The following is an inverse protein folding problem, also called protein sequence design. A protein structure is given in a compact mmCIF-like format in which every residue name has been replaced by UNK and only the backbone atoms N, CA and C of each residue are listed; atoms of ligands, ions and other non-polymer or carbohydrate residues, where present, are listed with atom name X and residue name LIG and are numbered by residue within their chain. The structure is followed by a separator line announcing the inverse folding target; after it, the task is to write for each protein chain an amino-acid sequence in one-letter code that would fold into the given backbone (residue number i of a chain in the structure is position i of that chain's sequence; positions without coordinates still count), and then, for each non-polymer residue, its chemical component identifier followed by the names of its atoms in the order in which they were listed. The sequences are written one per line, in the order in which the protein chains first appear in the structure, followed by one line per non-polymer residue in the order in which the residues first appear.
data_IF_744127928459
#
_entry.id   IF_744127928459
#
_cell.length_a   1.000
_cell.length_b   1.000
_cell.length_c   1.000
_cell.angle_alpha   90.00
_cell.angle_beta   90.00
_cell.angle_gamma   90.00
#
_symmetry.space_group_name_H-M   'P 1'
#
loop_
_entity.id
_entity.type
_entity.pdbx_description
1 polymer ?
#
# COMPACT_ATOMS: atom_id res chain seq x y z
N UNK A 1 17.26 -1.58 -16.30
CA UNK A 1 16.70 -0.84 -17.24
C UNK A 1 17.74 -1.29 -18.71
N UNK A 2 17.34 -0.76 -19.47
CA UNK A 2 18.27 -0.83 -20.73
C UNK A 2 17.55 -0.09 -22.27
N UNK A 3 17.71 0.89 -22.60
CA UNK A 3 17.70 2.05 -23.33
C UNK A 3 15.91 2.18 -23.01
N UNK A 4 16.28 2.87 -21.96
CA UNK A 4 15.03 3.80 -20.91
C UNK A 4 13.42 2.41 -20.86
N UNK A 5 13.83 1.14 -21.15
CA UNK A 5 13.16 -0.07 -20.96
C UNK A 5 13.34 -0.75 -19.31
N UNK A 6 12.25 -1.25 -18.71
CA UNK A 6 12.20 -2.26 -17.72
C UNK A 6 12.25 -3.45 -18.24
N UNK A 7 13.73 -4.42 -17.91
CA UNK A 7 13.74 -5.82 -18.46
C UNK A 7 12.97 -6.68 -17.44
N UNK A 8 12.47 -7.57 -18.26
CA UNK A 8 11.26 -8.58 -17.49
C UNK A 8 11.96 -9.65 -16.84
N UNK A 9 11.54 -9.82 -15.84
CA UNK A 9 11.94 -11.57 -14.93
C UNK A 9 11.85 -12.69 -16.20
N UNK A 10 12.70 -13.49 -15.56
CA UNK A 10 13.10 -14.28 -16.14
C UNK A 10 12.83 -14.56 -18.20
N UNK A 11 14.06 -13.34 -18.53
CA UNK A 11 14.24 -13.31 -20.00
C UNK A 11 15.54 -13.24 -19.68
N UNK A 12 16.57 -13.63 -20.59
CA UNK A 12 17.88 -13.63 -20.97
C UNK A 12 18.36 -12.15 -21.43
N UNK A 13 19.65 -11.90 -20.99
CA UNK A 13 20.22 -10.39 -21.88
C UNK A 13 19.82 -10.46 -23.28
N UNK A 14 20.47 -11.24 -23.98
CA UNK A 14 20.00 -11.99 -24.88
C UNK A 14 18.77 -11.94 -26.05
N UNK A 15 17.83 -12.13 -25.48
CA UNK A 15 16.50 -12.06 -25.38
C UNK A 15 16.00 -10.35 -25.58
N UNK A 16 16.65 -9.01 -24.63
CA UNK A 16 16.44 -8.29 -24.65
C UNK A 16 17.83 -6.72 -25.29
N UNK A 17 18.00 -8.07 -26.09
CA UNK A 17 18.88 -7.48 -27.15
C UNK A 17 20.37 -6.93 -26.39
N UNK A 18 20.60 -7.04 -25.76
CA UNK A 18 21.63 -6.22 -24.70
C UNK A 18 22.95 -7.16 -25.17
N UNK A 19 24.13 -6.44 -25.73
CA UNK A 19 25.19 -6.77 -26.35
C UNK A 19 26.76 -6.70 -25.00
N UNK A 20 27.89 -6.83 -25.48
CA UNK A 20 28.80 -7.20 -24.44
C UNK A 20 29.22 -5.44 -24.52
N UNK A 21 29.46 -4.49 -24.05
CA UNK A 21 29.80 -2.89 -23.55
C UNK A 21 28.56 -2.20 -23.30
N UNK A 22 27.36 -2.82 -23.10
CA UNK A 22 26.37 -1.91 -22.91
C UNK A 22 26.04 -2.02 -21.74
N UNK A 23 25.65 -0.41 -21.50
CA UNK A 23 24.98 0.24 -19.70
C UNK A 23 23.67 -0.27 -19.25
N UNK A 24 23.44 -0.98 -18.01
CA UNK A 24 22.19 -1.14 -17.44
C UNK A 24 22.17 -0.37 -16.24
N UNK A 25 20.98 0.36 -16.85
CA UNK A 25 20.30 1.15 -15.54
C UNK A 25 19.68 0.40 -14.17
N UNK A 26 20.67 0.21 -13.06
CA UNK A 26 19.88 -0.48 -12.06
C UNK A 26 18.85 0.68 -11.18
N UNK A 27 17.41 0.50 -11.03
CA UNK A 27 16.88 1.17 -10.72
C UNK A 27 16.14 -0.03 -9.57
N UNK A 28 16.14 0.76 -8.06
CA UNK A 28 15.35 -0.34 -7.12
C UNK A 28 13.97 0.34 -7.93
N UNK A 29 12.98 -0.78 -7.72
CA UNK A 29 11.62 -0.73 -8.01
C UNK A 29 10.70 -0.08 -6.99
N UNK A 30 10.09 0.47 -6.94
CA UNK A 30 9.10 0.87 -5.87
C UNK A 30 7.72 0.20 -5.89
N UNK A 31 7.91 -0.45 -4.33
CA UNK A 31 6.69 -1.52 -3.98
C UNK A 31 5.57 -1.06 -2.47
N UNK A 32 4.63 -0.83 -3.84
CA UNK A 32 3.49 -0.75 -2.34
C UNK A 32 3.32 -2.23 -1.67
N UNK A 33 4.02 -2.35 -0.23
CA UNK A 33 4.30 -3.21 -0.13
C UNK A 33 3.29 -3.61 1.29
N UNK A 34 2.55 -4.64 1.28
CA UNK A 34 2.16 -5.19 2.26
C UNK A 34 -0.07 -4.78 2.32
N UNK A 35 0.16 -4.02 1.71
CA UNK A 35 -1.50 -4.64 1.31
C UNK A 35 -2.39 -5.18 1.63
N UNK A 36 -2.75 -5.22 2.96
CA UNK A 36 -3.77 -6.23 3.76
C UNK A 36 -5.27 -6.13 3.98
N UNK A 37 -6.18 -6.34 3.31
CA UNK A 37 -7.79 -6.28 3.45
C UNK A 37 -8.11 -7.40 4.57
N UNK A 38 -8.44 -7.08 5.45
CA UNK A 38 -9.53 -7.50 6.70
C UNK A 38 -11.07 -7.07 6.49
N UNK A 39 -12.18 -8.13 6.38
CA UNK A 39 -13.22 -7.72 6.42
C UNK A 39 -13.81 -8.07 7.74
N UNK A 40 -14.94 -6.93 8.48
CA UNK A 40 -15.45 -7.31 9.20
C UNK A 40 -17.01 -7.14 9.44
N UNK A 41 -17.85 -8.22 9.21
CA UNK A 41 -19.17 -7.87 8.74
C UNK A 41 -19.62 -7.98 10.48
N UNK A 42 -21.40 -7.51 10.86
CA UNK A 42 -21.76 -7.66 11.78
C UNK A 42 -22.35 -8.64 12.48
N UNK A 43 -22.66 -9.75 11.41
CA UNK A 43 -22.27 -11.19 11.04
C UNK A 43 -22.24 -12.10 10.29
N UNK A 44 -22.27 -13.22 10.50
CA UNK A 44 -21.28 -14.30 9.54
C UNK A 44 -21.82 -13.94 8.02
N UNK A 45 -21.10 -14.10 7.11
CA UNK A 45 -20.88 -13.60 5.96
C UNK A 45 -20.41 -15.11 5.17
N UNK A 46 -21.56 -16.11 4.60
CA UNK A 46 -21.49 -16.99 3.82
C UNK A 46 -20.36 -16.91 2.74
N UNK A 47 -20.45 -15.71 2.14
CA UNK A 47 -19.70 -15.40 0.73
C UNK A 47 -19.83 -13.75 0.67
N UNK A 48 -18.53 -13.65 0.49
CA UNK A 48 -18.39 -11.76 -0.08
C UNK A 48 -17.11 -11.98 -1.26
N UNK A 49 -17.33 -11.46 -2.33
CA UNK A 49 -16.83 -11.13 -3.12
C UNK A 49 -15.62 -9.52 -3.04
N UNK A 50 -14.15 -9.64 -2.75
CA UNK A 50 -13.81 -8.65 -2.98
C UNK A 50 -12.56 -8.75 -4.58
N UNK A 51 -12.20 -7.87 -4.75
CA UNK A 51 -11.63 -7.26 -6.26
C UNK A 51 -11.37 -6.49 -5.85
N UNK A 52 -9.74 -6.34 -6.98
CA UNK A 52 -9.15 -5.30 -6.63
C UNK A 52 -9.00 -4.92 -7.95
N UNK A 53 -8.57 -3.32 -8.54
CA UNK A 53 -8.01 -3.34 -9.72
C UNK A 53 -6.95 -2.14 -9.84
N UNK A 54 -5.67 -2.35 -10.50
CA UNK A 54 -4.54 -1.76 -10.47
C UNK A 54 -4.64 -0.54 -11.73
N UNK A 55 -4.35 0.38 -11.62
CA UNK A 55 -4.16 1.18 -12.88
C UNK A 55 -2.81 0.78 -13.22
N UNK A 56 -2.45 1.37 -14.85
CA UNK A 56 -1.29 0.76 -15.54
C UNK A 56 0.22 0.77 -15.13
N UNK A 57 0.21 2.29 -13.91
CA UNK A 57 1.54 2.26 -12.92
C UNK A 57 2.02 1.47 -12.00
N UNK A 58 0.99 0.27 -11.67
CA UNK A 58 1.35 -0.61 -10.79
C UNK A 58 0.72 -2.05 -11.51
N UNK A 59 1.42 -2.73 -11.23
CA UNK A 59 1.21 -4.31 -11.40
C UNK A 59 1.01 -5.08 -10.39
N UNK A 60 0.52 -6.21 -10.07
CA UNK A 60 0.88 -7.40 -9.17
C UNK A 60 2.03 -8.14 -9.14
N UNK A 61 2.64 -7.94 -7.88
CA UNK A 61 3.73 -8.90 -7.38
C UNK A 61 3.74 -10.17 -6.40
N UNK A 62 2.67 -10.06 -6.06
CA UNK A 62 2.62 -10.86 -4.94
C UNK A 62 1.05 -11.18 -4.39
N UNK A 63 0.46 -12.18 -4.31
CA UNK A 63 -1.41 -12.27 -3.88
C UNK A 63 -1.63 -13.41 -3.49
N UNK A 64 -1.92 -13.44 -2.12
CA UNK A 64 -2.32 -14.37 -1.10
C UNK A 64 -3.78 -14.24 -0.90
N UNK A 65 -4.46 -15.86 -0.70
CA UNK A 65 -4.54 -16.15 -1.37
C UNK A 65 -4.18 -15.98 -3.19
N UNK A 66 -3.26 -17.14 -3.60
CA UNK A 66 -3.14 -16.66 -4.66
C UNK A 66 -4.70 -16.80 -6.26
N UNK A 67 -4.74 -16.16 -7.20
CA UNK A 67 -5.57 -16.21 -7.80
C UNK A 67 -5.04 -15.21 -8.98
N UNK A 68 -5.98 -15.84 -10.38
CA UNK A 68 -5.27 -15.32 -11.38
C UNK A 68 -5.80 -13.80 -11.69
N UNK A 69 -4.59 -13.60 -12.14
CA UNK A 69 -4.36 -11.57 -12.49
C UNK A 69 -5.22 -11.52 -14.26
N UNK A 70 -6.53 -11.12 -14.38
CA UNK A 70 -7.08 -10.41 -15.17
C UNK A 70 -6.51 -9.01 -15.80
N UNK A 71 -6.04 -9.39 -17.35
CA UNK A 71 -5.95 -7.91 -17.43
C UNK A 71 -7.00 -7.73 -18.92
N UNK A 72 -7.09 -6.30 -19.02
CA UNK A 72 -8.00 -5.42 -19.82
C UNK A 72 -7.47 -5.96 -21.10
N UNK A 73 -6.19 -5.94 -21.46
CA UNK A 73 -6.07 -5.94 -22.91
C UNK A 73 -4.48 -6.67 -22.82
N UNK A 74 -3.81 -7.18 -23.68
CA UNK A 74 -2.30 -7.73 -23.77
C UNK A 74 -1.46 -6.84 -23.83
N UNK A 75 -1.41 -5.35 -23.64
CA UNK A 75 -0.68 -4.45 -23.96
C UNK A 75 -0.12 -4.22 -22.35
N UNK A 76 1.35 -3.19 -22.28
CA UNK A 76 1.96 -3.11 -20.96
C UNK A 76 1.32 -2.21 -20.12
N UNK A 77 0.10 -1.39 -20.23
CA UNK A 77 -0.25 -0.17 -20.18
C UNK A 77 -1.72 -0.61 -19.62
N UNK A 78 -2.24 -1.85 -19.64
CA UNK A 78 -3.61 -2.67 -18.78
C UNK A 78 -3.85 -2.15 -17.90
N UNK A 79 -4.97 -2.04 -17.29
CA UNK A 79 -5.55 -2.36 -15.91
C UNK A 79 -5.67 -3.54 -15.63
N UNK A 80 -4.92 -4.22 -14.62
CA UNK A 80 -5.11 -5.39 -14.19
C UNK A 80 -6.08 -5.74 -13.02
N UNK A 81 -6.77 -6.69 -12.39
CA UNK A 81 -7.72 -7.13 -11.99
C UNK A 81 -7.41 -8.39 -11.09
N UNK A 82 -7.86 -8.35 -9.74
CA UNK A 82 -8.05 -9.84 -8.99
C UNK A 82 -9.20 -10.14 -7.92
N UNK A 83 -9.85 -11.27 -7.81
CA UNK A 83 -10.65 -11.45 -6.92
C UNK A 83 -10.80 -12.72 -6.58
N UNK A 84 -11.08 -12.39 -4.86
CA UNK A 84 -10.88 -13.33 -4.17
C UNK A 84 -12.64 -13.44 -3.83
N UNK A 85 -12.89 -14.92 -3.25
CA UNK A 85 -14.65 -15.09 -3.19
C UNK A 85 -13.99 -15.68 -1.56
N UNK A 86 -15.13 -15.11 -0.04
CA UNK A 86 -14.65 -15.64 0.90
C UNK A 86 -15.79 -15.79 1.89
N UNK A 87 -15.70 -16.47 3.15
CA UNK A 87 -16.21 -16.10 4.16
C UNK A 87 -15.76 -15.11 4.64
N UNK A 88 -16.81 -14.72 5.71
CA UNK A 88 -16.19 -13.69 6.44
C UNK A 88 -16.78 -14.15 7.97
N UNK A 89 -15.65 -13.70 9.18
CA UNK A 89 -16.96 -13.96 10.26
C UNK A 89 -16.26 -12.45 10.77
N UNK A 90 -17.49 -11.97 12.20
CA UNK A 90 -17.80 -10.86 12.62
C UNK A 90 -16.18 -10.36 13.29
N UNK A 91 -15.33 -11.14 13.75
CA UNK A 91 -14.00 -11.50 14.43
C UNK A 91 -13.02 -10.88 13.31
N UNK A 92 -13.22 -10.96 12.18
CA UNK A 92 -12.69 -11.28 10.93
C UNK A 92 -11.56 -12.35 10.54
N UNK A 93 -11.74 -13.02 10.81
CA UNK A 93 -11.49 -14.94 10.53
C UNK A 93 -12.10 -14.61 9.02
N UNK A 94 -11.11 -15.03 8.00
CA UNK A 94 -11.83 -15.50 6.72
C UNK A 94 -11.82 -16.87 6.10
N UNK A 95 -12.62 -17.50 5.41
CA UNK A 95 -12.56 -19.19 4.51
C UNK A 95 -11.99 -18.60 3.37
N UNK A 96 -11.01 -19.09 2.14
CA UNK A 96 -11.35 -18.79 1.02
C UNK A 96 -11.81 -20.27 0.32
N UNK A 97 -13.11 -19.28 -0.02
CA UNK A 97 -14.41 -20.42 -0.65
C UNK A 97 -13.55 -21.98 -1.78
N UNK A 98 -12.68 -21.64 -2.55
CA UNK A 98 -12.31 -22.52 -3.20
C UNK A 98 -11.40 -23.72 -3.01
N UNK A 99 -10.83 -23.25 -2.01
CA UNK A 99 -9.71 -23.93 -1.30
C UNK A 99 -9.94 -24.56 0.61
N UNK A 100 -11.25 -23.34 1.06
CA UNK A 100 -11.01 -24.00 2.43
C UNK A 100 -10.22 -23.19 3.02
N UNK A 101 -9.30 -22.68 2.72
CA UNK A 101 -8.28 -21.73 3.37
C UNK A 101 -8.54 -20.72 4.22
N UNK A 102 -7.92 -20.98 5.54
CA UNK A 102 -8.54 -20.11 6.80
C UNK A 102 -7.23 -19.12 7.09
N UNK A 103 -7.85 -17.67 6.93
CA UNK A 103 -7.05 -16.71 7.03
C UNK A 103 -7.36 -15.30 8.06
N UNK A 104 -6.68 -14.97 8.24
CA UNK A 104 -6.91 -13.32 8.87
C UNK A 104 -7.12 -12.23 8.13
N UNK A 105 -6.64 -12.20 6.90
CA UNK A 105 -7.08 -10.93 5.71
C UNK A 105 -6.44 -11.66 3.97
N UNK A 106 -6.77 -11.15 3.33
CA UNK A 106 -6.20 -10.91 1.74
C UNK A 106 -5.38 -10.46 1.79
N UNK A 107 -4.05 -10.61 1.06
CA UNK A 107 -2.72 -10.11 1.56
C UNK A 107 -2.58 -9.87 -0.62
N UNK A 108 -2.28 -8.83 -0.32
CA UNK A 108 -1.31 -7.84 -2.44
C UNK A 108 -0.38 -6.97 -2.33
N UNK A 109 0.82 -7.24 -2.86
CA UNK A 109 1.67 -6.43 -3.18
C UNK A 109 1.37 -6.10 -4.46
N UNK A 110 2.06 -4.77 -5.15
CA UNK A 110 2.39 -4.68 -6.46
C UNK A 110 3.72 -3.83 -6.57
N UNK A 111 4.51 -3.56 -7.61
CA UNK A 111 5.24 -2.90 -8.13
C UNK A 111 5.15 -1.94 -9.38
N UNK A 112 5.92 -0.61 -9.42
CA UNK A 112 6.15 0.08 -10.23
C UNK A 112 6.47 0.13 -11.69
N UNK A 113 5.33 -0.12 -12.52
CA UNK A 113 5.91 -0.47 -13.82
C UNK A 113 6.87 0.41 -14.73
N UNK A 114 6.81 1.59 -13.67
CA UNK A 114 7.70 3.07 -14.51
C UNK A 114 6.90 3.52 -15.44
N UNK A 115 5.89 3.25 -15.82
CA UNK A 115 4.70 4.08 -17.12
C UNK A 115 4.14 4.67 -15.95
N UNK A 116 4.05 6.51 -17.32
CA UNK A 116 3.69 7.61 -16.29
C UNK A 116 2.75 7.84 -17.22
N UNK A 117 1.67 7.66 -16.88
CA UNK A 117 0.64 8.40 -17.52
C UNK A 117 0.63 10.17 -16.81
N UNK A 118 0.01 10.81 -18.00
CA UNK A 118 -0.07 12.11 -18.16
C UNK A 118 -1.57 12.38 -17.57
N UNK A 119 -1.10 12.71 -15.96
CA UNK A 119 -2.16 13.20 -15.19
C UNK A 119 -1.85 14.49 -14.44
N UNK A 120 -1.91 15.26 -15.30
CA UNK A 120 -1.89 16.75 -13.87
C UNK A 120 -3.25 16.79 -13.43
N UNK A 121 -2.38 16.87 -11.82
CA UNK A 121 -3.51 17.30 -10.92
C UNK A 121 -3.63 16.06 -9.80
N UNK A 122 -3.01 14.71 -9.94
CA UNK A 122 -3.69 13.76 -8.80
C UNK A 122 -2.21 14.26 -7.51
N UNK A 123 -2.11 13.34 -6.99
CA UNK A 123 -1.15 14.19 -5.54
C UNK A 123 -0.84 12.96 -4.97
N UNK A 124 -0.97 11.83 -5.39
CA UNK A 124 -0.29 10.58 -5.45
C UNK A 124 -0.53 10.20 -6.87
N UNK A 125 0.89 9.64 -7.37
CA UNK A 125 1.71 8.50 -8.31
C UNK A 125 2.21 7.34 -8.01
N UNK A 126 1.47 6.18 -7.98
CA UNK A 126 2.24 5.04 -7.54
C UNK A 126 3.44 4.64 -8.40
N UNK A 127 3.67 5.41 -9.63
CA UNK A 127 5.27 5.00 -10.13
C UNK A 127 6.11 6.37 -9.70
N UNK A 128 5.79 7.55 -8.93
CA UNK A 128 6.79 8.48 -8.48
C UNK A 128 5.96 9.14 -7.07
N UNK A 129 5.78 8.21 -6.30
CA UNK A 129 5.43 8.46 -5.14
C UNK A 129 6.51 9.96 -4.85
N UNK A 130 5.73 11.31 -3.71
CA UNK A 130 6.65 11.73 -3.30
C UNK A 130 6.65 12.76 -1.77
N UNK A 131 7.67 12.18 -1.27
CA UNK A 131 7.61 13.21 -0.37
C UNK A 131 9.07 14.20 -0.01
N UNK A 132 8.71 15.41 -0.12
CA UNK A 132 9.36 16.68 0.51
C UNK A 132 8.45 17.58 1.58
N UNK A 133 9.40 18.44 1.88
CA UNK A 133 9.45 19.76 2.86
C UNK A 133 8.13 19.77 3.28
N UNK A 134 7.33 19.85 1.77
CA UNK A 134 5.81 20.67 2.20
C UNK A 134 5.15 19.65 2.57
N UNK A 135 5.10 17.97 2.25
CA UNK A 135 4.04 17.14 2.38
C UNK A 135 4.17 16.40 3.28
N UNK A 136 5.59 15.96 4.01
CA UNK A 136 5.95 15.12 4.88
C UNK A 136 6.03 15.74 6.28
N UNK A 137 6.20 14.66 7.49
CA UNK A 137 6.59 15.04 8.53
C UNK A 137 7.67 14.34 8.87
N UNK A 138 8.51 14.84 9.52
CA UNK A 138 9.99 14.48 9.95
C UNK A 138 10.04 13.71 11.80
N UNK A 139 10.50 12.27 11.90
CA UNK A 139 10.94 12.43 13.08
C UNK A 139 12.05 11.42 13.40
N UNK A 140 12.70 11.97 14.17
CA UNK A 140 13.71 10.50 14.47
C UNK A 140 13.15 9.12 15.20
N UNK A 141 13.79 7.98 14.96
CA UNK A 141 13.30 6.90 15.10
C UNK A 141 12.58 6.43 16.10
N UNK A 142 12.97 7.04 17.08
CA UNK A 142 12.08 6.31 18.49
C UNK A 142 11.08 7.15 18.31
N UNK A 143 10.65 8.33 18.33
CA UNK A 143 9.56 9.02 18.53
C UNK A 143 8.57 8.65 16.94
N UNK A 144 9.28 8.60 15.97
CA UNK A 144 8.32 8.06 14.74
C UNK A 144 7.22 6.59 15.02
N UNK A 145 8.51 5.49 15.64
CA UNK A 145 7.68 4.20 16.12
C UNK A 145 6.37 4.74 16.91
N UNK A 146 6.71 5.53 17.92
CA UNK A 146 5.85 5.83 18.86
C UNK A 146 4.63 6.28 18.09
N UNK A 147 5.16 7.69 17.44
CA UNK A 147 3.95 8.51 16.77
C UNK A 147 3.21 8.15 15.72
N UNK A 148 3.59 6.86 15.15
CA UNK A 148 3.38 5.75 14.16
C UNK A 148 1.89 4.71 14.50
N UNK A 149 1.86 4.58 15.70
CA UNK A 149 1.36 3.75 16.37
C UNK A 149 0.28 4.36 17.14
N UNK A 150 0.48 5.50 17.66
CA UNK A 150 -0.80 6.48 17.45
C UNK A 150 -1.33 6.82 16.59
N UNK A 151 -0.67 7.24 15.45
CA UNK A 151 -1.33 7.62 14.24
C UNK A 151 -2.22 6.32 13.56
N UNK A 152 -1.64 5.17 13.44
CA UNK A 152 -2.71 4.30 13.23
C UNK A 152 -3.60 3.35 14.12
N UNK A 153 -3.31 3.93 15.54
CA UNK A 153 -4.91 3.63 16.41
C UNK A 153 -5.89 4.94 15.94
N UNK A 154 -5.65 6.01 15.76
CA UNK A 154 -6.28 7.40 15.45
C UNK A 154 -7.46 6.83 14.13
N UNK A 155 -6.89 6.03 13.01
CA UNK A 155 -6.58 5.45 12.03
C UNK A 155 -8.10 4.29 12.06
N UNK A 156 -7.98 3.80 13.51
CA UNK A 156 -9.29 2.53 13.67
C UNK A 156 -8.62 1.38 13.13
N UNK A 157 -7.05 1.53 13.56
CA UNK A 157 -6.62 0.27 12.99
C UNK A 157 -6.28 -0.37 14.63
N UNK A 158 -7.27 -2.02 14.28
CA UNK A 158 -6.67 -3.55 15.37
C UNK A 158 -5.33 -3.21 16.16
N UNK A 159 -5.51 -3.78 17.11
CA UNK A 159 -4.23 -3.69 17.36
C UNK A 159 -3.54 -5.17 17.17
N UNK A 160 -4.18 -5.84 15.80
CA UNK A 160 -3.08 -7.51 15.33
C UNK A 160 -2.51 -6.35 14.16
N UNK A 161 -3.63 -5.75 13.10
CA UNK A 161 -2.96 -4.50 12.31
C UNK A 161 -2.02 -3.87 12.52
N UNK A 162 -1.88 -2.94 13.33
CA UNK A 162 -1.00 -2.19 13.67
C UNK A 162 0.59 -2.77 14.13
N UNK A 163 0.41 -4.23 14.68
CA UNK A 163 1.40 -4.59 15.17
C UNK A 163 2.52 -5.76 14.11
N UNK A 164 1.23 -5.93 13.37
CA UNK A 164 1.76 -6.61 11.91
C UNK A 164 2.34 -5.80 11.10
N UNK A 165 1.66 -4.53 10.66
CA UNK A 165 2.46 -3.41 9.62
C UNK A 165 3.34 -3.01 10.44
N UNK A 166 3.83 -2.34 11.42
CA UNK A 166 5.06 -2.30 12.44
C UNK A 166 6.25 -3.39 12.28
N UNK A 167 5.53 -4.69 12.23
CA UNK A 167 6.56 -5.69 12.31
C UNK A 167 7.07 -5.76 11.11
N UNK A 168 6.48 -5.93 9.83
CA UNK A 168 7.08 -6.36 8.42
C UNK A 168 7.69 -5.14 7.93
N UNK A 169 7.61 -3.65 8.20
CA UNK A 169 8.10 -2.73 7.89
C UNK A 169 9.43 -2.60 8.49
N UNK A 170 9.45 -2.90 10.00
CA UNK A 170 10.41 -2.22 11.23
C UNK A 170 12.47 -2.89 10.30
N UNK A 171 12.44 -3.92 9.44
CA UNK A 171 13.79 -4.18 8.54
C UNK A 171 13.48 -2.24 7.40
N UNK A 172 12.84 -1.80 6.96
CA UNK A 172 12.85 -0.77 6.75
C UNK A 172 13.64 -0.08 7.56
N UNK A 173 12.69 0.09 8.38
CA UNK A 173 12.78 1.29 9.36
C UNK A 173 13.90 1.38 10.25
N UNK A 174 14.36 0.11 10.68
CA UNK A 174 15.48 -0.36 10.95
C UNK A 174 16.68 -0.25 9.90
N UNK A 175 16.87 -0.04 8.83
CA UNK A 175 17.78 0.52 7.90
C UNK A 175 18.45 1.64 7.94
N UNK A 176 16.91 2.86 7.95
CA UNK A 176 17.04 3.98 7.78
C UNK A 176 17.80 4.55 8.94
N UNK A 177 16.85 3.76 10.25
CA UNK A 177 18.24 4.50 11.84
C UNK A 177 19.61 3.75 11.26
N UNK A 178 19.67 2.62 10.92
CA UNK A 178 21.00 2.66 11.31
C UNK A 178 22.60 3.12 10.13
N UNK A 179 21.83 4.20 8.96
CA UNK A 179 22.26 5.07 8.14
C UNK A 179 22.33 6.13 9.15
N UNK A 180 21.84 6.42 10.27
CA UNK A 180 21.86 7.71 10.98
C UNK A 180 20.57 8.48 10.77
N UNK A 181 19.60 8.02 9.96
CA UNK A 181 18.86 9.11 9.06
C UNK A 181 17.53 9.35 10.03
N UNK A 182 16.86 9.99 10.05
CA UNK A 182 15.19 10.63 10.28
C UNK A 182 14.37 10.41 9.53
N UNK A 183 13.03 9.30 9.60
CA UNK A 183 12.03 8.93 8.89
C UNK A 183 10.90 9.96 8.60
N UNK A 184 11.39 10.83 7.14
CA UNK A 184 10.21 11.49 6.71
C UNK A 184 9.08 10.80 6.07
N UNK A 185 7.61 10.67 6.08
CA UNK A 185 6.60 10.20 6.01
C UNK A 185 5.00 11.12 5.83
N UNK A 186 4.08 9.82 5.41
CA UNK A 186 2.57 10.53 5.16
C UNK A 186 2.05 9.73 4.88
N UNK A 187 1.09 9.86 5.73
CA UNK A 187 -0.18 8.82 4.70
C UNK A 187 -1.08 9.40 3.76
N UNK A 188 -1.29 8.97 2.45
CA UNK A 188 -2.26 9.11 1.84
C UNK A 188 -3.56 9.30 2.02
N UNK A 189 -4.23 10.08 1.35
CA UNK A 189 -5.42 10.33 1.52
C UNK A 189 -6.51 8.98 0.63
N UNK A 190 -7.16 8.66 1.43
CA UNK A 190 -7.76 7.52 0.75
C UNK A 190 -8.65 7.62 -0.74
N UNK A 191 -9.27 8.39 -1.01
CA UNK A 191 -9.57 8.70 -2.16
C UNK A 191 -8.53 8.67 -3.22
N UNK A 192 -7.16 9.73 -2.91
CA UNK A 192 -6.15 9.24 -3.78
C UNK A 192 -5.49 7.70 -3.99
N UNK A 193 -5.55 7.24 -2.94
CA UNK A 193 -5.33 5.79 -2.94
C UNK A 193 -6.00 4.79 -3.79
N UNK A 194 -7.28 5.26 -3.86
CA UNK A 194 -8.62 4.25 -4.27
C UNK A 194 -7.95 4.87 -5.72
N UNK A 195 -7.97 5.82 -6.98
CA UNK A 195 -7.30 6.34 -7.92
C UNK A 195 -6.61 5.26 -8.12
N UNK A 196 -5.30 4.55 -7.52
CA UNK A 196 -3.97 4.01 -7.74
C UNK A 196 -4.74 2.38 -7.62
N UNK A 197 -5.74 1.88 -7.19
CA UNK A 197 -5.99 0.74 -6.87
C UNK A 197 -7.50 0.60 -6.07
N UNK A 198 -8.18 0.93 -6.60
CA UNK A 198 -9.75 0.26 -6.68
C UNK A 198 -9.87 -0.62 -5.94
N UNK A 199 -10.53 -0.52 -4.78
CA UNK A 199 -11.25 -2.02 -3.76
C UNK A 199 -12.52 -1.76 -3.80
N UNK A 200 -13.14 -2.67 -4.87
CA UNK A 200 -14.57 -3.33 -4.67
C UNK A 200 -14.70 -4.57 -3.36
N UNK A 201 -16.07 -4.39 -2.90
CA UNK A 201 -16.45 -5.58 -1.73
C UNK A 201 -18.01 -5.62 -1.98
N UNK A 202 -18.32 -6.88 -2.24
CA UNK A 202 -19.74 -7.49 -2.49
C UNK A 202 -20.09 -8.94 -1.54
N UNK A 203 -21.02 -8.12 -0.29
CA UNK A 203 -21.91 -7.24 -0.22
C UNK A 203 -21.20 -5.73 -0.24
N UNK A 204 -22.10 -4.87 -0.59
CA UNK A 204 -21.28 -3.10 -0.30
C UNK A 204 -21.04 -3.45 1.28
N UNK A 205 -19.94 -2.41 1.79
CA UNK A 205 -19.26 -2.77 3.18
C UNK A 205 -20.05 -1.05 3.54
N UNK A 206 -20.63 -1.04 4.85
CA UNK A 206 -21.45 0.03 5.07
C UNK A 206 -20.11 1.17 5.31
N UNK A 207 -18.77 0.87 5.55
CA UNK A 207 -17.39 1.86 5.66
C UNK A 207 -16.32 0.86 5.22
N UNK A 208 -15.57 1.92 4.37
CA UNK A 208 -14.31 1.31 4.12
C UNK A 208 -12.94 2.53 4.56
N UNK A 209 -11.95 1.91 5.20
CA UNK A 209 -10.94 2.32 5.91
C UNK A 209 -9.69 1.94 5.28
N UNK A 210 -9.34 3.02 4.29
CA UNK A 210 -7.92 2.46 3.40
C UNK A 210 -6.53 3.98 4.17
N UNK A 211 -5.72 3.02 4.83
CA UNK A 211 -4.13 3.48 5.35
C UNK A 211 -3.53 3.25 4.34
N UNK A 212 -2.47 4.28 3.72
CA UNK A 212 -1.41 4.24 3.41
C UNK A 212 0.11 4.90 3.61
N UNK A 213 0.78 4.13 3.94
CA UNK A 213 2.06 5.11 4.08
C UNK A 213 2.82 5.06 3.11
N UNK A 214 3.37 6.41 3.02
CA UNK A 214 4.73 6.67 2.74
C UNK A 214 5.94 6.77 3.37
N UNK A 215 7.33 6.88 2.99
CA UNK A 215 7.95 6.90 4.61
C UNK A 215 9.55 6.90 3.24
N UNK A 216 10.54 7.30 4.09
CA UNK A 216 11.61 7.49 3.59
C UNK A 216 12.77 8.17 4.39
N UNK A 217 14.64 7.48 4.51
CA UNK A 217 15.25 8.29 5.35
C UNK A 217 15.29 9.50 4.56
N UNK A 218 16.03 10.54 5.69
CA UNK A 218 16.03 11.55 5.70
C UNK A 218 17.57 11.82 6.43
N UNK A 219 18.66 12.53 5.70
CA UNK A 219 19.35 13.51 6.54
C UNK A 219 19.04 14.03 7.69
N UNK A 220 19.27 14.42 9.15
CA UNK A 220 18.79 14.78 10.45
C UNK A 220 18.52 16.53 9.64
N UNK A 221 19.72 17.19 8.71
CA UNK A 221 19.37 18.14 7.84
C UNK A 221 18.64 18.96 7.07
N UNK A 222 18.30 17.59 6.59
CA UNK A 222 17.11 17.93 5.56
C UNK A 222 15.87 18.09 6.15
N UNK A 223 15.85 17.32 7.34
CA UNK A 223 14.34 16.79 8.10
C UNK A 223 14.19 18.06 8.57
N UNK A 224 14.84 19.42 8.81
CA UNK A 224 14.97 20.70 9.65
C UNK A 224 13.70 21.29 8.71
N UNK A 225 13.97 21.03 7.54
CA UNK A 225 13.38 22.11 6.17
C UNK A 225 11.65 21.44 6.46
N UNK A 226 11.39 20.70 7.11
CA UNK A 226 10.14 20.60 6.98
C UNK A 226 9.26 21.31 7.86
N UNK A 227 8.06 21.52 7.16
CA UNK A 227 7.24 22.87 7.44
C UNK A 227 5.55 22.10 8.37
N UNK A 228 5.96 20.85 8.14
CA UNK A 228 5.18 20.60 8.73
C UNK A 228 5.45 19.29 10.26
N UNK A 229 4.78 19.53 11.24
CA UNK A 229 5.21 19.27 12.69
C UNK A 229 4.27 18.01 12.76
N UNK A 230 4.55 16.91 13.23
CA UNK A 230 3.72 15.70 13.36
C UNK A 230 2.82 15.57 14.81
N UNK A 231 2.58 16.53 15.49
CA UNK A 231 1.64 16.84 16.86
C UNK A 231 0.48 17.75 16.20
N UNK A 232 0.58 18.41 14.91
CA UNK A 232 -0.14 19.20 14.42
C UNK A 232 -0.65 18.53 13.10
N UNK A 233 -0.65 17.43 13.20
CA UNK A 233 -1.31 16.44 11.69
C UNK A 233 -2.66 15.46 12.34
N UNK A 234 -3.68 15.79 11.85
CA UNK A 234 -4.95 15.42 12.21
C UNK A 234 -4.92 14.34 11.26
N UNK A 235 -4.52 12.90 11.15
CA UNK A 235 -4.16 11.86 10.58
C UNK A 235 -5.76 11.11 9.91
N UNK A 236 -6.74 11.50 10.82
CA UNK A 236 -7.99 11.16 10.84
C UNK A 236 -8.85 11.96 9.43
N UNK A 237 -8.22 13.44 10.33
CA UNK A 237 -9.04 14.30 8.74
C UNK A 237 -7.87 14.26 7.27
N UNK A 238 -6.95 14.35 7.46
CA UNK A 238 -5.64 14.12 6.30
C UNK A 238 -6.04 12.89 5.21
N UNK A 239 -6.62 11.90 6.27
CA UNK A 239 -6.50 10.51 5.40
C UNK A 239 -8.18 10.48 4.95
N UNK A 240 -8.80 11.17 5.69
CA UNK A 240 -10.47 11.62 5.64
C UNK A 240 -11.11 9.81 5.97
N UNK A 241 -11.11 9.72 6.93
CA UNK A 241 -11.25 8.10 7.13
C UNK A 241 -12.64 8.72 8.15
N UNK A 242 -13.52 7.79 8.06
CA UNK A 242 -14.95 8.22 9.43
C UNK A 242 -14.54 7.90 10.24
N UNK A 243 -14.16 7.38 11.15
CA UNK A 243 -13.58 6.68 12.11
C UNK A 243 -14.63 6.85 13.12
N UNK A 244 -16.09 6.95 13.26
CA UNK A 244 -16.96 6.76 14.04
C UNK A 244 -17.35 5.43 13.10
N UNK A 245 -17.97 5.65 12.21
CA UNK A 245 -18.16 4.51 11.61
C UNK A 245 -17.50 2.99 11.46
N UNK A 246 -16.13 3.64 10.91
CA UNK A 246 -15.14 2.17 11.54
C UNK A 246 -15.21 1.52 12.55
N UNK A 247 -15.46 2.25 13.93
CA UNK A 247 -15.69 1.54 15.30
C UNK A 247 -16.95 0.96 15.41
N UNK A 248 -18.11 1.41 14.86
CA UNK A 248 -19.48 0.79 15.12
C UNK A 248 -19.13 -0.62 14.52
N UNK A 249 -19.19 -1.72 15.56
CA UNK A 249 -19.55 -3.14 15.63
C UNK A 249 -20.75 -3.43 14.47
N UNK A 250 -21.67 -2.84 14.80
CA UNK A 250 -22.76 -3.05 14.02
C UNK A 250 -23.24 -3.18 12.83
N UNK A 251 -21.97 -2.25 12.12
CA UNK A 251 -21.88 -1.96 10.56
C UNK A 251 -21.05 -3.34 9.92
N UNK A 252 -21.15 -3.31 8.58
CA UNK A 252 -19.70 -4.24 7.83
C UNK A 252 -18.64 -3.32 7.44
N UNK A 253 -18.01 -3.44 7.70
CA UNK A 253 -16.57 -2.58 7.86
C UNK A 253 -15.34 -3.36 6.89
N UNK A 254 -14.61 -2.65 6.54
CA UNK A 254 -13.61 -2.99 5.71
C UNK A 254 -12.38 -2.05 5.90
N UNK A 255 -11.23 -2.71 6.52
CA UNK A 255 -9.92 -1.85 6.35
C UNK A 255 -8.95 -2.78 5.89
N UNK A 256 -8.49 -1.74 5.16
CA UNK A 256 -7.15 -1.87 4.29
C UNK A 256 -6.05 -1.27 4.52
N UNK A 257 -4.56 -1.60 4.60
CA UNK A 257 -3.52 -1.21 5.36
C UNK A 257 -2.23 -1.83 4.43
N UNK A 258 -1.99 -0.52 4.16
CA UNK A 258 -0.40 -1.07 3.20
C UNK A 258 0.58 0.33 3.13
N UNK A 259 2.04 0.34 2.53
CA UNK A 259 2.87 1.37 2.56
C UNK A 259 3.94 0.88 1.33
N UNK A 260 4.40 2.19 1.16
CA UNK A 260 5.52 2.16 -0.28
C UNK A 260 7.25 2.67 1.10
N UNK A 261 7.93 2.39 0.49
CA UNK A 261 8.86 3.27 1.09
C UNK A 261 9.45 4.11 -0.46
N UNK A 262 10.05 5.25 -0.19
CA UNK A 262 10.26 6.46 -1.34
C UNK A 262 11.65 6.41 -1.43
N UNK A 263 12.31 6.02 -2.64
CA UNK A 263 13.66 6.30 -2.75
C UNK A 263 14.16 7.36 -3.74
#
# INVERSE_FOLDING_TARGET
MYDGRYLRSGVTLADEGIQEGDVLDWYHSMRGGEPVIYLFPPAPLASATVSLALTPEWHFSALYPVVDVVKADQTKDSKSRVEWTVSAEPDGSLVELASGLELKYLFWEAESTGFVSDHSGRRFHPSKPSLDHTNQVVLPFTPFLSHLDAALSSLTLHTSARNDFVTFWMPHFARIRDKGQHVAFRFIAQREYERAARLDVEPTPDVVTRVFLLFKGVDPEEGELTTRRADQVDWVSAVGVDAVRARDEALFRVLERGGMEVK
#
